data_IF_251990825568
#
_entry.id   IF_251990825568
#
_cell.length_a   1.000
_cell.length_b   1.000
_cell.length_c   1.000
_cell.angle_alpha   90.00
_cell.angle_beta   90.00
_cell.angle_gamma   90.00
#
_symmetry.space_group_name_H-M   'P 1'
#
loop_
_entity.id
_entity.type
_entity.pdbx_description
1 polymer ?
#
# COMPACT_ATOMS: atom_id res chain seq x y z
N UNK A 1 0.94 -6.10 -12.71
CA UNK A 1 -0.01 -6.40 -12.82
C UNK A 1 0.04 -8.12 -11.81
N UNK A 2 -0.79 -8.05 -10.31
CA UNK A 2 -0.77 -8.82 -9.30
C UNK A 2 0.58 -9.75 -9.20
N UNK A 3 1.56 -8.76 -8.70
CA UNK A 3 3.23 -8.97 -8.91
C UNK A 3 3.82 -9.65 -10.03
N UNK A 4 3.01 -9.81 -11.24
CA UNK A 4 3.96 -10.04 -12.66
C UNK A 4 3.87 -8.25 -13.14
N UNK A 5 5.68 -8.44 -12.88
CA UNK A 5 5.84 -7.17 -14.13
C UNK A 5 5.27 -6.92 -15.65
N UNK A 6 4.58 -5.95 -16.22
CA UNK A 6 4.29 -5.46 -17.24
C UNK A 6 5.01 -4.86 -18.03
N UNK A 7 6.12 -3.87 -17.67
CA UNK A 7 6.72 -3.48 -18.27
C UNK A 7 7.46 -2.24 -17.46
N UNK A 8 8.91 -2.15 -17.90
CA UNK A 8 9.90 -1.46 -17.24
C UNK A 8 10.42 -0.40 -18.09
N UNK A 9 10.68 0.80 -17.79
CA UNK A 9 11.69 1.74 -18.37
C UNK A 9 12.32 2.47 -17.58
N UNK A 10 13.85 2.64 -17.78
CA UNK A 10 14.93 3.25 -17.18
C UNK A 10 14.54 4.70 -17.59
N UNK A 11 14.47 5.33 -16.00
CA UNK A 11 14.21 7.17 -15.66
C UNK A 11 16.32 7.13 -15.17
N UNK A 12 16.61 8.05 -15.67
CA UNK A 12 17.71 8.60 -15.38
C UNK A 12 17.33 10.20 -15.28
N UNK A 13 17.76 10.50 -14.01
CA UNK A 13 18.22 11.97 -13.36
C UNK A 13 17.94 11.93 -11.65
N UNK A 14 17.61 13.35 -11.17
CA UNK A 14 16.93 13.28 -10.23
C UNK A 14 15.17 13.74 -10.10
N UNK A 15 14.69 12.71 -8.92
CA UNK A 15 12.98 13.14 -8.78
C UNK A 15 13.19 14.65 -8.87
N UNK A 16 13.00 15.62 -8.73
CA UNK A 16 12.50 16.86 -8.26
C UNK A 16 11.26 16.78 -7.75
N UNK A 17 11.16 17.47 -6.78
CA UNK A 17 10.04 17.83 -5.49
C UNK A 17 9.27 18.87 -6.41
N UNK A 18 7.73 18.66 -5.87
CA UNK A 18 7.16 19.82 -6.07
C UNK A 18 6.21 20.02 -4.80
N UNK A 19 5.70 21.11 -4.72
CA UNK A 19 4.68 21.72 -3.49
C UNK A 19 2.75 21.23 -3.45
N UNK A 20 3.13 20.51 -4.78
CA UNK A 20 1.52 20.08 -4.67
C UNK A 20 0.85 18.87 -3.97
N UNK A 21 0.15 19.31 -3.28
CA UNK A 21 -0.43 18.05 -2.44
C UNK A 21 -1.01 16.64 -3.97
N UNK A 22 -0.73 15.30 -3.11
CA UNK A 22 -0.96 14.27 -3.62
C UNK A 22 -2.40 14.05 -3.84
N UNK A 23 -2.52 14.04 -4.97
CA UNK A 23 -4.19 13.89 -5.12
C UNK A 23 -4.48 12.17 -5.86
N UNK A 24 -5.07 11.52 -5.20
CA UNK A 24 -5.56 10.11 -5.62
C UNK A 24 -6.94 10.21 -6.29
N UNK A 25 -7.43 9.46 -7.61
CA UNK A 25 -8.26 9.55 -8.09
C UNK A 25 -8.76 11.02 -9.40
N UNK A 26 -7.53 12.16 -9.09
CA UNK A 26 -7.36 13.38 -9.61
C UNK A 26 -6.23 13.68 -10.08
N UNK A 27 -6.28 14.61 -11.35
CA UNK A 27 -4.49 14.98 -11.13
C UNK A 27 -5.24 16.85 -10.26
N UNK A 28 -3.87 16.71 -9.81
CA UNK A 28 -4.03 18.32 -9.09
C UNK A 28 -3.26 19.36 -9.66
N UNK A 29 -3.13 19.08 -11.51
CA UNK A 29 -2.54 19.87 -12.12
C UNK A 29 -3.62 20.31 -13.22
N UNK A 30 -4.55 19.12 -13.76
CA UNK A 30 -5.77 19.18 -14.11
C UNK A 30 -6.38 18.43 -13.87
N UNK A 31 -7.55 19.57 -13.38
CA UNK A 31 -8.92 18.76 -12.14
C UNK A 31 -9.66 17.73 -13.51
N UNK A 32 -9.82 18.34 -14.60
CA UNK A 32 -10.83 17.86 -15.88
C UNK A 32 -10.45 15.92 -15.54
N UNK A 33 -9.22 15.83 -15.35
CA UNK A 33 -8.92 14.36 -15.42
C UNK A 33 -8.49 13.61 -14.09
N UNK A 34 -10.23 13.21 -13.88
CA UNK A 34 -10.76 12.16 -12.62
C UNK A 34 -10.35 10.75 -13.41
N UNK A 35 -10.53 10.19 -12.22
CA UNK A 35 -10.26 8.56 -12.45
C UNK A 35 -12.27 8.04 -11.90
N UNK A 36 -12.60 7.16 -12.79
CA UNK A 36 -13.71 6.55 -12.92
C UNK A 36 -13.69 5.37 -12.73
N UNK A 37 -14.32 5.33 -11.31
CA UNK A 37 -13.75 3.59 -10.77
C UNK A 37 -13.60 3.45 -9.41
N UNK A 38 -13.24 2.24 -8.65
CA UNK A 38 -13.38 1.90 -7.23
C UNK A 38 -11.56 2.58 -7.21
N UNK A 39 -11.59 2.92 -5.82
CA UNK A 39 -9.75 2.95 -5.42
C UNK A 39 -10.05 2.21 -3.59
N UNK A 40 -8.98 1.33 -3.52
CA UNK A 40 -8.55 0.54 -2.61
C UNK A 40 -7.17 0.64 -2.30
N UNK A 41 -6.98 0.49 -0.74
CA UNK A 41 -5.76 -0.15 -0.25
C UNK A 41 -4.21 0.41 -0.72
N UNK A 42 -4.12 2.11 -0.51
CA UNK A 42 -3.32 3.01 -1.35
C UNK A 42 -2.05 2.72 -0.30
N UNK A 43 -1.05 2.47 -0.83
CA UNK A 43 0.17 2.86 -0.58
C UNK A 43 1.42 3.48 -1.30
N UNK A 44 2.36 4.35 -0.36
CA UNK A 44 3.29 4.85 -0.66
C UNK A 44 4.67 4.29 0.15
N UNK A 45 5.84 4.04 -0.59
CA UNK A 45 7.25 3.68 -0.12
C UNK A 45 8.08 4.43 -0.69
N UNK A 46 9.00 4.69 0.40
CA UNK A 46 10.13 5.63 -0.31
C UNK A 46 11.53 4.09 -0.67
N UNK A 47 11.09 3.00 -0.91
CA UNK A 47 12.09 1.96 -1.00
C UNK A 47 11.25 1.42 -2.39
N UNK A 48 12.60 0.97 -3.47
CA UNK A 48 11.88 -0.03 -4.71
C UNK A 48 11.43 -1.18 -4.02
N UNK A 49 10.05 -1.91 -3.86
CA UNK A 49 9.82 -3.07 -3.85
C UNK A 49 10.10 -4.22 -4.72
N UNK A 50 10.53 -5.30 -4.33
CA UNK A 50 10.77 -6.61 -5.65
C UNK A 50 8.90 -7.00 -5.47
N UNK A 51 9.14 -7.83 -6.67
CA UNK A 51 8.43 -8.53 -7.07
C UNK A 51 6.99 -9.30 -5.95
N UNK A 52 8.02 -10.39 -5.26
CA UNK A 52 7.90 -11.08 -4.53
C UNK A 52 7.17 -10.32 -2.78
N UNK A 53 8.36 -9.43 -3.13
CA UNK A 53 7.69 -8.62 -1.92
C UNK A 53 6.41 -7.56 -1.99
N UNK A 54 5.87 -7.70 -3.00
CA UNK A 54 4.80 -6.86 -3.53
C UNK A 54 3.28 -8.16 -3.32
N UNK A 55 3.64 -9.26 -3.53
CA UNK A 55 3.16 -10.64 -3.24
C UNK A 55 2.56 -10.41 -2.02
N UNK A 56 4.20 -10.55 -1.73
CA UNK A 56 3.40 -10.50 0.14
C UNK A 56 2.70 -9.62 0.88
N UNK A 57 2.35 -8.44 -0.01
CA UNK A 57 1.51 -7.76 0.82
C UNK A 57 -0.13 -7.53 0.06
N UNK A 58 0.01 -7.86 -1.13
CA UNK A 58 -1.55 -7.61 -2.08
C UNK A 58 -3.16 -8.32 -1.03
N UNK A 59 -2.72 -8.76 -0.05
CA UNK A 59 -3.76 -9.33 0.44
C UNK A 59 -3.17 -8.92 2.39
N UNK A 60 -2.65 -8.45 2.75
CA UNK A 60 -2.52 -7.99 3.62
C UNK A 60 -2.89 -6.68 4.47
N UNK A 61 -3.10 -6.33 5.46
CA UNK A 61 -3.04 -5.14 6.20
C UNK A 61 -1.93 -5.21 6.88
N UNK A 62 -1.31 -4.23 6.38
CA UNK A 62 0.23 -3.61 6.95
C UNK A 62 0.29 -2.96 8.37
N UNK A 63 1.28 -2.89 9.35
CA UNK A 63 1.19 -2.44 10.31
C UNK A 63 1.24 -1.15 10.76
N UNK A 64 2.04 -0.48 9.42
CA UNK A 64 2.36 0.82 9.22
C UNK A 64 3.62 1.39 9.79
N UNK A 65 4.52 0.25 10.62
CA UNK A 65 5.49 0.20 10.71
C UNK A 65 6.70 -0.32 9.57
N UNK A 66 6.81 -0.72 8.21
CA UNK A 66 6.99 -1.52 7.19
C UNK A 66 8.41 -0.60 6.71
N UNK A 67 9.77 -1.38 6.94
CA UNK A 67 10.54 -0.57 6.56
C UNK A 67 10.37 0.35 5.16
N UNK A 68 10.71 1.94 4.96
CA UNK A 68 10.10 2.24 3.78
C UNK A 68 8.73 2.68 3.59
N UNK A 69 7.94 2.75 4.22
CA UNK A 69 5.98 2.59 3.96
C UNK A 69 6.61 4.22 4.70
N UNK A 70 5.54 4.78 4.04
CA UNK A 70 5.37 6.64 3.91
C UNK A 70 4.06 6.49 4.36
N UNK A 71 3.35 6.25 3.95
CA UNK A 71 1.78 6.55 3.87
C UNK A 71 0.57 4.81 3.09
N UNK A 72 -0.35 4.99 4.20
CA UNK A 72 -1.29 3.41 3.88
C UNK A 72 -2.53 3.89 4.65
N UNK A 73 -3.72 4.04 3.47
CA UNK A 73 -4.53 4.24 3.60
C UNK A 73 -5.94 3.12 3.12
N UNK A 74 -5.73 2.70 3.47
CA UNK A 74 -6.52 1.11 3.81
C UNK A 74 -8.06 1.44 3.09
N UNK A 75 -8.77 2.11 3.44
CA UNK A 75 -10.10 2.47 2.91
C UNK A 75 -11.59 2.19 3.59
N UNK A 76 -10.84 1.73 4.86
CA UNK A 76 -11.75 0.67 5.78
C UNK A 76 -12.80 1.37 6.87
N UNK A 77 -12.62 3.05 7.14
CA UNK A 77 -13.51 3.50 7.53
C UNK A 77 -15.00 3.62 7.62
N UNK A 78 -15.62 3.17 6.40
CA UNK A 78 -16.79 2.81 5.65
C UNK A 78 -18.40 3.88 6.10
N UNK A 79 -17.52 5.39 6.95
CA UNK A 79 -18.55 6.48 6.77
C UNK A 79 -17.13 7.69 7.00
N UNK A 80 -18.29 8.78 6.69
CA UNK A 80 -17.80 10.11 6.59
C UNK A 80 -16.67 10.43 5.58
N UNK A 81 -15.98 11.41 5.50
CA UNK A 81 -14.92 11.53 4.32
C UNK A 81 -13.52 11.73 5.05
N UNK A 82 -13.02 11.24 6.13
CA UNK A 82 -11.52 11.25 6.77
C UNK A 82 -11.17 9.46 6.10
N UNK A 83 -10.10 9.69 5.60
CA UNK A 83 -9.42 8.55 5.77
C UNK A 83 -7.92 8.70 6.04
N UNK A 84 -8.02 7.67 7.18
CA UNK A 84 -7.01 7.38 7.92
C UNK A 84 -5.68 7.05 7.18
N UNK A 85 -4.31 7.38 8.23
CA UNK A 85 -3.13 6.91 7.41
C UNK A 85 -2.68 6.00 8.77
N UNK A 86 -3.05 4.75 7.84
CA UNK A 86 -2.68 4.12 8.89
C UNK A 86 -0.82 3.24 9.06
N UNK A 87 0.28 4.55 8.18
CA UNK A 87 1.92 4.66 8.71
C UNK A 87 1.56 5.36 10.08
N UNK A 88 2.99 5.17 10.54
CA UNK A 88 3.22 6.26 11.10
C UNK A 88 3.66 7.86 11.17
N UNK A 89 3.10 8.18 9.70
CA UNK A 89 3.32 9.83 9.39
C UNK A 89 2.11 10.32 9.63
N UNK A 90 1.07 9.53 9.91
CA UNK A 90 -0.12 10.90 10.44
C UNK A 90 -0.42 11.23 8.92
N UNK A 91 -0.67 11.02 7.45
CA UNK A 91 -0.75 11.19 6.33
C UNK A 91 -2.29 11.57 6.36
N UNK A 92 -3.23 11.38 7.49
CA UNK A 92 -4.58 11.45 7.02
C UNK A 92 -5.29 12.65 5.78
N UNK A 93 -6.13 11.75 5.24
CA UNK A 93 -6.67 12.82 4.10
C UNK A 93 -8.15 12.51 4.29
N UNK A 94 -8.53 13.39 3.46
CA UNK A 94 -10.10 13.62 3.30
C UNK A 94 -10.09 13.07 1.58
N UNK A 95 -11.84 12.75 1.59
CA UNK A 95 -11.95 12.95 -0.30
C UNK A 95 -13.38 13.73 -0.13
N UNK A 96 -13.40 13.98 -1.61
CA UNK A 96 -14.56 15.07 -2.38
C UNK A 96 -15.23 14.85 -3.32
N UNK A 97 -16.71 13.80 -3.50
CA UNK A 97 -17.89 13.35 -4.68
C UNK A 97 -17.35 11.99 -4.81
N UNK A 98 -16.72 11.21 -4.01
CA UNK A 98 -16.54 10.00 -3.83
C UNK A 98 -17.71 8.95 -2.88
N UNK A 99 -17.98 8.20 -2.87
CA UNK A 99 -19.07 7.12 -1.98
C UNK A 99 -18.05 5.63 -1.05
N UNK A 100 -18.79 5.47 -0.14
CA UNK A 100 -17.64 4.00 0.44
C UNK A 100 -18.92 3.38 -0.62
N UNK A 101 -17.56 2.59 -0.99
CA UNK A 101 -18.75 0.99 -1.41
C UNK A 101 -18.41 -0.34 -0.29
N UNK A 102 -19.12 -1.06 0.07
CA UNK A 102 -18.77 -2.53 0.78
C UNK A 102 -18.08 -3.11 -0.21
N UNK A 103 -16.76 -3.53 -0.27
CA UNK A 103 -16.00 -4.71 -0.88
C UNK A 103 -16.34 -6.17 0.08
N UNK A 104 -16.54 -7.28 -1.18
CA UNK A 104 -17.16 -8.57 -0.32
C UNK A 104 -16.07 -9.75 -0.21
N UNK A 105 -14.51 -8.73 -0.63
CA UNK A 105 -13.19 -9.26 -0.70
C UNK A 105 -12.60 -9.15 0.98
N UNK A 106 -11.52 -10.42 1.20
CA UNK A 106 -11.37 -10.57 2.57
C UNK A 106 -9.83 -11.00 2.48
N UNK A 107 -9.44 -9.89 3.32
CA UNK A 107 -8.31 -9.13 3.69
C UNK A 107 -8.04 -9.67 4.67
N UNK A 108 -6.57 -10.26 5.05
CA UNK A 108 -5.70 -11.29 6.10
C UNK A 108 -5.18 -9.85 6.89
N UNK A 109 -4.84 -10.31 7.87
CA UNK A 109 -4.33 -9.53 8.91
C UNK A 109 -2.90 -9.81 8.83
N UNK A 110 -1.59 -8.59 8.64
CA UNK A 110 -0.17 -9.52 8.85
C UNK A 110 0.43 -9.89 10.19
N UNK A 111 -0.02 -11.01 9.91
CA UNK A 111 0.55 -12.20 11.53
C UNK A 111 1.46 -12.54 11.21
N UNK A 112 3.07 -11.55 12.00
CA UNK A 112 4.28 -12.15 11.85
C UNK A 112 4.51 -13.06 12.81
N UNK A 113 4.27 -14.58 12.97
CA UNK A 113 5.25 -15.29 14.28
C UNK A 113 6.26 -15.65 13.75
N UNK A 114 6.89 -15.70 14.25
CA UNK A 114 8.87 -15.48 14.62
C UNK A 114 8.92 -17.36 15.08
N UNK A 115 9.30 -18.31 14.49
CA UNK A 115 8.91 -19.50 15.31
C UNK A 115 10.70 -19.65 15.42
N UNK A 116 11.30 -19.56 16.71
CA UNK A 116 12.93 -19.62 17.42
C UNK A 116 12.83 -20.94 17.67
N UNK A 117 13.84 -21.80 16.25
CA UNK A 117 14.16 -23.18 16.92
C UNK A 117 15.77 -23.17 16.50
N UNK A 118 16.06 -22.85 18.26
CA UNK A 118 17.56 -23.41 18.38
C UNK A 118 17.69 -24.91 17.61
N UNK A 119 19.11 -25.19 16.87
CA UNK A 119 20.12 -24.77 16.84
C UNK A 119 20.73 -24.51 15.31
N UNK A 120 21.90 -23.64 15.27
CA UNK A 120 22.97 -23.84 14.47
C UNK A 120 22.50 -23.76 13.04
N UNK A 121 22.54 -22.63 12.02
CA UNK A 121 22.85 -22.30 10.63
C UNK A 121 21.81 -21.94 9.46
N UNK A 122 22.28 -20.36 8.97
CA UNK A 122 21.56 -19.88 8.18
C UNK A 122 20.27 -20.08 7.81
N UNK A 123 19.42 -19.17 8.53
CA UNK A 123 17.91 -18.63 8.24
C UNK A 123 18.06 -17.62 7.13
N UNK A 124 17.27 -18.39 5.95
CA UNK A 124 16.81 -17.87 4.49
C UNK A 124 15.34 -17.62 5.18
N UNK A 125 14.51 -16.67 5.27
CA UNK A 125 13.42 -15.80 5.62
C UNK A 125 12.33 -16.68 4.31
N UNK A 126 11.70 -17.92 4.19
CA UNK A 126 10.86 -18.39 3.87
C UNK A 126 9.62 -18.22 4.48
N UNK A 127 8.18 -17.37 4.31
CA UNK A 127 7.23 -17.31 5.17
C UNK A 127 6.23 -18.18 4.47
N UNK A 128 5.67 -19.07 5.51
CA UNK A 128 4.59 -19.91 5.27
C UNK A 128 3.32 -19.26 5.22
N UNK A 129 2.74 -19.27 4.57
CA UNK A 129 1.90 -18.93 4.11
C UNK A 129 0.75 -20.60 4.57
N UNK A 130 -0.23 -20.50 5.91
CA UNK A 130 -1.21 -21.38 5.68
C UNK A 130 -2.44 -20.60 5.80
N UNK A 131 -2.99 -21.02 4.93
CA UNK A 131 -3.99 -21.14 4.87
C UNK A 131 -5.04 -22.53 4.52
N UNK A 132 -6.16 -22.73 5.50
CA UNK A 132 -6.93 -24.15 5.88
C UNK A 132 -8.20 -24.23 4.31
#
# INVERSE_FOLDING_TARGET
>A
MNGVLKGTNTVQGSITDNSIDISIGKSSLNTSNTFTGYIDDVRIWNIARTSEQLIDFIELNLLGTETGLVANWQFEEGTGTTINDASTNNFNTTFSNAQWLTSSATISDATYSFIVKSNNNSIKQGKSHLCS
#
